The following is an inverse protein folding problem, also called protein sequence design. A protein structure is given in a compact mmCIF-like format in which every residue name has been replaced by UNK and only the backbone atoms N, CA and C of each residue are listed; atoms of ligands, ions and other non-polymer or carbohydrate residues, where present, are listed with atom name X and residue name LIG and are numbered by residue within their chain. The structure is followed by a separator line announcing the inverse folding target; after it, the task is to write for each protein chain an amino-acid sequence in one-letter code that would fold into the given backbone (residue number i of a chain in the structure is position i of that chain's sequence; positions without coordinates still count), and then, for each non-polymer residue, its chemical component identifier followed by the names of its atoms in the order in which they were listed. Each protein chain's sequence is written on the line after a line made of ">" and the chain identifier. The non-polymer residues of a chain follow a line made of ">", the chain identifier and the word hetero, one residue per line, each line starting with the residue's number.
data_IF_102137749308
#
_entry.id   IF_102137749308
#
_cell.length_a   1.000
_cell.length_b   1.000
_cell.length_c   1.000
_cell.angle_alpha   90.00
_cell.angle_beta   90.00
_cell.angle_gamma   90.00
#
_symmetry.space_group_name_H-M   'P 1'
#
loop_
_entity.id
_entity.type
_entity.pdbx_description
1 polymer ?
#
# COMPACT_ATOMS: atom_id res chain seq x y z
N UNK A 1 -15.01 -8.21 -14.00
CA UNK A 1 -15.71 -7.46 -12.82
C UNK A 1 -14.68 -7.38 -11.78
N UNK A 2 -13.92 -6.27 -10.95
CA UNK A 2 -13.54 -6.26 -10.01
C UNK A 2 -14.17 -5.93 -8.70
N UNK A 3 -14.45 -6.68 -7.28
CA UNK A 3 -14.71 -6.49 -6.45
C UNK A 3 -13.90 -5.78 -5.15
N UNK A 4 -12.71 -5.70 -5.54
CA UNK A 4 -11.60 -5.02 -4.76
C UNK A 4 -10.77 -4.88 -5.67
N UNK A 5 -10.59 -3.25 -5.91
CA UNK A 5 -9.29 -2.50 -6.74
C UNK A 5 -8.43 -2.70 -6.18
N UNK A 6 -8.25 -2.27 -4.56
CA UNK A 6 -6.82 -2.64 -4.08
C UNK A 6 -6.73 -3.65 -3.43
N UNK A 7 -7.18 -5.05 -3.27
CA UNK A 7 -6.85 -5.86 -3.00
C UNK A 7 -6.11 -6.30 -4.23
N UNK A 8 -6.42 -6.32 -5.28
CA UNK A 8 -5.95 -6.75 -6.74
C UNK A 8 -4.55 -5.94 -6.51
N UNK A 9 -4.27 -4.83 -6.63
CA UNK A 9 -2.79 -3.86 -6.63
C UNK A 9 -1.79 -4.46 -5.76
N UNK A 10 -2.67 -4.73 -3.90
CA UNK A 10 -2.01 -5.78 -3.07
C UNK A 10 -1.13 -6.67 -3.82
N UNK A 11 -2.42 -7.58 -4.53
CA UNK A 11 -1.99 -9.05 -4.78
C UNK A 11 -1.07 -8.91 -6.39
N UNK A 12 -0.99 -7.70 -6.52
CA UNK A 12 0.14 -7.75 -7.97
C UNK A 12 0.78 -7.32 -7.37
N UNK A 13 1.18 -6.66 -6.58
CA UNK A 13 2.74 -6.35 -5.89
C UNK A 13 3.47 -7.62 -4.68
N UNK A 14 2.47 -8.37 -4.51
CA UNK A 14 2.84 -9.25 -3.46
C UNK A 14 3.13 -10.50 -5.09
N UNK A 15 2.11 -10.91 -5.74
CA UNK A 15 3.00 -12.05 -6.86
C UNK A 15 3.90 -11.35 -7.41
N UNK A 16 4.36 -10.05 -7.68
CA UNK A 16 5.38 -9.51 -8.82
C UNK A 16 6.62 -9.80 -7.70
N UNK A 17 6.57 -9.31 -6.19
CA UNK A 17 7.91 -9.96 -5.67
C UNK A 17 8.22 -11.16 -5.41
N UNK A 18 7.09 -12.24 -5.62
CA UNK A 18 6.96 -13.65 -5.81
C UNK A 18 7.90 -14.27 -7.01
N UNK A 19 7.69 -13.54 -7.85
CA UNK A 19 7.96 -13.78 -9.19
C UNK A 19 9.63 -13.15 -9.20
N UNK A 20 9.82 -12.46 -8.55
CA UNK A 20 10.98 -11.56 -8.90
C UNK A 20 10.88 -11.11 -10.10
N UNK A 21 9.67 -9.68 -10.13
CA UNK A 21 9.89 -8.77 -11.17
C UNK A 21 10.56 -7.37 -10.64
N UNK A 22 11.01 -6.99 -11.40
CA UNK A 22 11.40 -5.61 -11.25
C UNK A 22 10.63 -4.92 -11.23
N UNK A 23 9.73 -4.99 -12.23
CA UNK A 23 8.34 -3.48 -12.12
C UNK A 23 6.82 -4.53 -11.91
N UNK A 24 6.07 -4.00 -11.30
CA UNK A 24 4.52 -4.52 -12.15
C UNK A 24 3.71 -3.26 -12.28
N UNK A 25 2.69 -3.87 -13.26
CA UNK A 25 2.14 -3.07 -14.10
C UNK A 25 0.45 -2.98 -13.28
N UNK A 26 -0.23 -1.77 -13.29
CA UNK A 26 -1.32 -2.30 -12.29
C UNK A 26 -2.25 -0.78 -12.94
N UNK A 27 -3.77 -0.75 -13.18
CA UNK A 27 -4.76 0.03 -13.27
C UNK A 27 -4.39 1.19 -12.37
N UNK A 28 -4.20 2.74 -12.67
CA UNK A 28 -3.90 3.59 -12.05
C UNK A 28 -5.27 4.40 -11.18
N UNK A 29 -5.50 4.66 -9.95
CA UNK A 29 -6.41 5.37 -9.21
C UNK A 29 -5.82 6.04 -8.50
N UNK A 30 -6.55 7.21 -8.18
CA UNK A 30 -6.10 8.26 -6.61
C UNK A 30 -5.42 7.27 -5.18
N UNK A 31 -6.09 6.59 -5.16
CA UNK A 31 -5.66 5.92 -3.81
C UNK A 31 -4.97 5.14 -4.36
N UNK A 32 -5.08 4.40 -4.72
CA UNK A 32 -3.52 3.50 -5.46
C UNK A 32 -2.28 3.90 -5.59
N UNK A 33 -2.07 5.15 -6.33
CA UNK A 33 -1.29 6.27 -6.59
C UNK A 33 -0.95 6.83 -4.66
N UNK A 34 -1.30 7.37 -4.18
CA UNK A 34 -1.66 7.59 -2.91
C UNK A 34 -0.60 6.63 -1.67
N UNK A 35 -1.09 5.24 -1.91
CA UNK A 35 -0.54 3.98 -1.21
C UNK A 35 1.05 3.88 -1.94
N UNK A 36 0.79 3.88 -3.15
CA UNK A 36 2.07 3.65 -3.97
C UNK A 36 3.81 5.04 -3.08
N UNK A 37 3.01 5.95 -3.08
CA UNK A 37 4.18 7.15 -2.65
C UNK A 37 4.08 6.95 -1.20
N UNK A 38 3.65 6.60 -0.39
CA UNK A 38 3.52 6.08 1.36
C UNK A 38 4.49 5.38 1.36
N UNK A 39 3.98 3.65 0.40
CA UNK A 39 5.30 2.88 0.07
C UNK A 39 7.03 3.53 -0.13
N UNK A 40 6.54 4.02 -0.69
CA UNK A 40 8.16 4.88 -1.83
C UNK A 40 8.81 5.41 -0.50
N UNK A 41 7.88 6.02 0.53
CA UNK A 41 8.51 7.23 1.54
C UNK A 41 9.31 6.44 2.85
N UNK A 42 8.13 5.25 2.67
CA UNK A 42 8.85 4.01 3.90
C UNK A 42 9.89 3.29 3.53
N UNK A 43 10.31 3.09 1.88
CA UNK A 43 11.22 2.49 1.28
C UNK A 43 10.87 1.19 1.11
N UNK A 44 9.80 0.66 1.21
CA UNK A 44 9.64 -0.76 0.82
C UNK A 44 9.28 -0.45 -0.80
N UNK A 45 9.04 0.49 -1.60
CA UNK A 45 9.37 -0.16 -2.79
C UNK A 45 10.65 0.44 -3.45
N UNK A 46 11.02 1.02 -4.41
CA UNK A 46 11.90 1.88 -5.25
C UNK A 46 11.29 3.37 -5.48
N UNK A 47 10.31 2.86 -6.94
CA UNK A 47 9.54 3.73 -6.89
C UNK A 47 8.68 3.76 -7.82
N UNK A 48 7.57 4.40 -8.08
CA UNK A 48 6.70 4.56 -9.08
C UNK A 48 6.47 5.41 -9.76
N UNK A 49 5.88 5.12 -10.96
CA UNK A 49 5.37 6.32 -12.18
C UNK A 49 4.11 6.01 -13.14
N UNK A 50 3.44 7.22 -13.00
CA UNK A 50 1.97 7.26 -14.07
C UNK A 50 2.06 7.41 -15.21
N UNK A 51 1.73 6.70 -15.94
CA UNK A 51 1.68 6.70 -17.30
C UNK A 51 0.44 6.90 -17.89
N UNK A 52 0.47 7.78 -18.73
CA UNK A 52 -1.01 8.65 -19.17
C UNK A 52 -1.03 7.53 -20.24
N UNK A 53 -1.76 6.46 -20.77
CA UNK A 53 -2.00 4.88 -21.81
C UNK A 53 -3.80 5.62 -21.42
N UNK A 54 -4.30 5.36 -22.85
CA UNK A 54 -5.56 5.58 -23.05
C UNK A 54 -5.79 4.21 -23.03
N UNK A 55 -7.22 3.33 -22.37
CA UNK A 55 -8.21 4.44 -22.23
C UNK A 55 -7.83 5.00 -20.78
N UNK A 56 -7.05 4.07 -19.96
CA UNK A 56 -7.04 4.15 -18.81
C UNK A 56 -5.51 4.17 -18.08
N UNK A 57 -4.87 5.28 -17.46
CA UNK A 57 -3.49 5.11 -16.84
C UNK A 57 -3.20 4.26 -16.21
N UNK A 58 -1.80 3.63 -16.47
CA UNK A 58 -0.74 2.97 -15.79
C UNK A 58 -0.03 3.21 -14.82
N UNK A 59 0.05 2.75 -13.68
CA UNK A 59 0.57 2.87 -12.51
C UNK A 59 1.45 1.74 -12.54
N UNK A 60 2.85 1.87 -12.75
CA UNK A 60 4.00 0.98 -12.62
C UNK A 60 4.78 1.34 -11.49
N UNK A 61 4.99 0.18 -10.95
CA UNK A 61 5.71 0.14 -8.96
C UNK A 61 6.78 -0.18 -9.24
N UNK A 62 7.89 0.02 -9.29
CA UNK A 62 9.18 -0.50 -8.99
C UNK A 62 9.79 -1.18 -7.74
N UNK A 63 9.52 -2.71 -7.91
CA UNK A 63 9.93 -3.46 -6.73
C UNK A 63 10.97 -3.40 -5.98
N UNK A 64 11.34 -3.43 -4.98
CA UNK A 64 12.67 -3.42 -3.97
C UNK A 64 13.07 -4.50 -3.67
N UNK A 65 14.26 -4.78 -3.88
CA UNK A 65 15.01 -6.10 -3.12
C UNK A 65 16.09 -6.34 -2.85
N UNK A 66 16.73 -6.52 -1.90
CA UNK A 66 17.80 -6.86 -0.85
C UNK A 66 18.82 -7.18 -2.15
N UNK A 67 20.30 -6.42 -2.33
CA UNK A 67 21.11 -6.39 -3.63
C UNK A 67 21.60 -8.11 -2.99
N UNK A 68 22.32 -8.42 -1.73
CA UNK A 68 23.06 -9.84 -1.75
C UNK A 68 21.69 -10.86 -1.96
N UNK A 69 20.41 -10.58 -0.81
CA UNK A 69 19.89 -12.32 -0.39
C UNK A 69 18.24 -12.30 -1.59
N UNK A 70 18.64 -11.42 -2.62
CA UNK A 70 17.28 -10.94 -3.27
C UNK A 70 16.23 -11.45 -2.82
N UNK A 71 16.11 -10.96 -1.01
CA UNK A 71 14.39 -10.93 -0.19
C UNK A 71 14.03 -9.78 -0.88
N UNK A 72 12.29 -10.00 -1.10
CA UNK A 72 11.73 -8.57 -1.22
C UNK A 72 11.64 -7.76 -0.11
N UNK A 73 11.74 -6.32 -0.15
CA UNK A 73 11.82 -5.79 1.25
C UNK A 73 10.86 -5.40 1.68
N UNK A 74 9.27 -5.93 1.13
CA UNK A 74 8.05 -6.27 1.64
C UNK A 74 7.87 -7.50 1.80
N UNK A 75 7.54 -8.19 3.16
CA UNK A 75 7.24 -9.40 3.19
C UNK A 75 5.97 -9.41 3.63
N UNK A 76 5.25 -8.55 4.08
CA UNK A 76 3.43 -8.94 3.91
C UNK A 76 3.14 -7.89 3.80
N UNK A 77 2.05 -7.91 2.80
CA UNK A 77 1.05 -7.23 2.33
C UNK A 77 -0.06 -7.42 2.82
N UNK A 78 -1.31 -7.27 3.22
CA UNK A 78 -2.40 -7.68 3.66
C UNK A 78 -3.81 -6.50 3.67
N UNK A 79 -4.67 -6.88 3.07
CA UNK A 79 -6.02 -5.97 2.96
C UNK A 79 -6.72 -5.85 4.24
N UNK A 80 -7.11 -4.68 4.69
CA UNK A 80 -7.70 -4.99 6.29
C UNK A 80 -8.99 -4.72 6.62
N UNK A 81 -8.91 -3.46 6.11
CA UNK A 81 -10.86 -3.12 5.58
C UNK A 81 -11.13 -3.90 4.53
N UNK A 82 -12.49 -4.74 4.29
CA UNK A 82 -12.62 -4.84 2.70
C UNK A 82 -13.90 -4.43 2.19
N UNK A 83 -14.50 -5.04 1.77
CA UNK A 83 -15.63 -4.85 0.59
C UNK A 83 -17.03 -4.86 1.59
N UNK A 84 -17.03 -6.06 1.97
CA UNK A 84 -17.81 -7.17 3.30
C UNK A 84 -18.10 -6.51 4.40
N UNK A 85 -16.78 -5.74 4.66
CA UNK A 85 -16.49 -6.02 5.63
C UNK A 85 -15.44 -4.15 6.08
N UNK A 86 -16.05 -3.28 6.45
CA UNK A 86 -15.17 -1.71 6.50
C UNK A 86 -14.32 -1.50 8.41
N UNK A 87 -13.57 -1.74 8.14
CA UNK A 87 -12.49 -1.62 9.30
C UNK A 87 -12.11 -0.01 9.54
N UNK A 88 -12.70 0.39 10.25
CA UNK A 88 -12.57 2.06 11.01
C UNK A 88 -11.67 1.74 11.98
N UNK A 89 -11.09 3.09 12.60
CA UNK A 89 -10.33 3.05 13.83
C UNK A 89 -10.29 4.36 14.31
N UNK A 90 -10.14 4.49 15.35
CA UNK A 90 -10.32 6.12 16.36
C UNK A 90 -8.59 6.27 15.77
N UNK A 91 -7.63 7.36 16.57
CA UNK A 91 -6.59 7.50 15.76
C UNK A 91 -5.53 6.78 17.26
N UNK A 92 -6.61 6.39 18.19
CA UNK A 92 -5.77 5.96 19.62
C UNK A 92 -5.85 3.94 18.97
N UNK A 93 -6.97 3.79 18.15
CA UNK A 93 -7.77 2.18 18.59
C UNK A 93 -6.53 1.64 16.52
N UNK A 94 -5.75 2.54 15.94
CA UNK A 94 -4.75 2.28 14.77
C UNK A 94 -4.31 1.31 15.32
N UNK A 95 -4.05 0.25 14.44
CA UNK A 95 -3.26 -1.22 14.99
C UNK A 95 -1.51 -0.84 14.61
N UNK A 96 -0.70 -1.38 15.75
CA UNK A 96 0.39 -0.93 15.34
C UNK A 96 1.21 -2.48 14.66
N UNK A 97 1.82 -2.07 13.62
CA UNK A 97 2.00 -3.41 12.72
C UNK A 97 3.61 -3.77 13.35
N UNK A 98 3.77 -5.00 13.77
CA UNK A 98 5.30 -5.63 14.30
C UNK A 98 5.72 -4.61 14.78
N UNK A 99 4.82 -4.37 16.05
CA UNK A 99 5.18 -3.30 17.14
C UNK A 99 6.19 -2.28 16.45
N UNK A 100 5.64 -1.79 15.11
CA UNK A 100 6.01 -0.18 14.63
C UNK A 100 7.08 -0.94 13.81
N UNK A 101 7.60 -1.67 13.40
CA UNK A 101 8.17 -1.78 12.31
C UNK A 101 7.51 -2.13 10.95
N UNK A 102 6.55 -2.22 10.49
CA UNK A 102 5.40 -2.21 9.82
C UNK A 102 4.95 -0.84 9.82
N UNK A 103 4.05 -0.89 8.79
CA UNK A 103 2.99 0.41 8.67
C UNK A 103 1.83 -0.20 8.80
N UNK A 104 0.64 0.97 9.03
CA UNK A 104 -0.74 0.46 8.70
C UNK A 104 -1.26 1.54 7.99
N UNK A 105 -1.28 1.47 6.72
CA UNK A 105 -1.79 2.71 5.73
C UNK A 105 -3.35 2.97 6.11
N UNK A 106 -3.94 4.34 6.57
CA UNK A 106 -5.19 4.99 6.32
C UNK A 106 -5.59 5.77 5.76
N UNK A 107 -7.10 5.74 5.57
CA UNK A 107 -7.69 6.48 4.71
C UNK A 107 -8.26 7.66 6.26
N UNK A 108 -7.85 8.76 5.80
CA UNK A 108 -8.62 9.62 6.89
C UNK A 108 -9.24 10.92 6.00
N UNK A 109 -9.73 12.06 6.86
CA UNK A 109 -10.86 12.36 6.42
C UNK A 109 -9.63 13.98 5.79
N UNK A 110 -8.06 13.73 6.08
CA UNK A 110 -6.78 14.99 5.73
C UNK A 110 -6.40 14.55 4.49
N UNK A 111 -6.28 12.77 4.47
CA UNK A 111 -5.90 11.88 3.02
C UNK A 111 -5.48 10.85 3.51
N UNK A 112 -5.13 10.02 2.83
CA UNK A 112 -4.50 8.49 3.21
C UNK A 112 -3.24 8.48 3.43
N UNK A 113 -3.03 8.64 4.88
CA UNK A 113 -1.68 8.39 5.58
C UNK A 113 -1.23 7.62 6.42
N UNK A 114 -0.30 7.53 7.04
CA UNK A 114 0.29 6.20 7.92
C UNK A 114 -0.18 6.20 9.66
N UNK A 115 -0.10 5.27 9.76
CA UNK A 115 -0.46 5.00 11.13
C UNK A 115 0.40 6.05 12.73
N UNK A 116 1.68 6.21 11.88
CA UNK A 116 2.33 6.78 12.77
C UNK A 116 1.64 8.48 12.86
N UNK A 117 1.68 9.18 11.22
CA UNK A 117 0.89 9.89 11.07
C UNK A 117 -0.62 10.44 11.54
N UNK A 118 -1.30 9.41 11.39
CA UNK A 118 -2.71 9.85 11.69
C UNK A 118 -3.03 9.59 13.40
N UNK A 119 -1.87 8.90 14.05
CA UNK A 119 -2.00 9.53 15.44
C UNK A 119 -1.17 10.63 16.28
N UNK A 120 -0.24 11.26 15.60
CA UNK A 120 0.27 12.49 15.83
C UNK A 120 -0.65 13.54 15.10
N UNK A 121 -1.69 13.56 13.94
CA UNK A 121 -2.78 14.43 13.66
C UNK A 121 -4.07 14.22 14.58
N UNK A 122 -4.07 13.32 15.45
CA UNK A 122 -5.17 13.02 16.34
C UNK A 122 -6.05 12.58 15.30
N UNK A 123 -6.20 11.81 14.27
CA UNK A 123 -7.41 11.42 13.25
C UNK A 123 -7.63 10.16 12.89
N UNK A 124 -8.38 9.37 13.37
CA UNK A 124 -9.19 8.33 12.85
C UNK A 124 -8.98 8.63 11.31
N UNK A 125 -9.99 6.75 11.30
CA UNK A 125 -10.27 6.38 9.88
C UNK A 125 -10.32 5.44 9.07
N UNK A 126 -10.25 4.71 8.09
CA UNK A 126 -10.34 3.59 7.46
C UNK A 126 -8.81 2.86 7.19
N UNK A 127 -8.60 2.03 7.73
CA UNK A 127 -7.53 0.89 7.77
C UNK A 127 -7.37 0.19 6.71
N UNK A 128 -6.83 0.90 5.28
CA UNK A 128 -6.95 0.21 4.04
C UNK A 128 -5.95 -0.99 4.11
N UNK A 129 -4.63 -1.14 4.48
CA UNK A 129 -4.20 -2.30 4.45
C UNK A 129 -2.47 -1.80 5.57
N UNK A 130 -2.18 -3.07 6.05
CA UNK A 130 -0.97 -3.07 6.48
C UNK A 130 0.46 -4.13 5.69
N UNK A 131 1.60 -3.41 6.01
CA UNK A 131 2.64 -3.77 5.05
C UNK A 131 3.57 -3.55 6.23
N UNK A 132 4.57 -5.08 6.41
CA UNK A 132 5.98 -4.98 7.09
C UNK A 132 6.44 -6.19 6.56
#
# INVERSE_FOLDING_TARGET
>A
MYTDPIADFLTRIRNGQSAGLRVVEIPSSKTKVAISEILKDQGFIHDYKVEDVAPQNVLKVALKYDKLTKVPAIREIKRISKPGLRQYKSSDDIPRVKNGLGIAVVSTSKGVMTDKQARKDNVGGEVICTVS
#
